data_IF_922131624267
#
_entry.id   IF_922131624267
#
_cell.length_a   1.000
_cell.length_b   1.000
_cell.length_c   1.000
_cell.angle_alpha   90.00
_cell.angle_beta   90.00
_cell.angle_gamma   90.00
#
_symmetry.space_group_name_H-M   'P 1'
#
loop_
_entity.id
_entity.type
_entity.pdbx_description
1 polymer ?
#
# COMPACT_ATOMS: atom_id res chain seq x y z
N UNK A 1 9.16 -11.38 12.85
CA UNK A 1 7.80 -10.09 13.26
C UNK A 1 7.27 -9.12 11.66
N UNK A 2 6.07 -10.78 11.37
CA UNK A 2 6.39 -10.09 9.73
C UNK A 2 5.03 -9.28 9.93
N UNK A 3 4.11 -9.11 10.49
CA UNK A 3 2.98 -8.19 10.94
C UNK A 3 3.05 -6.78 10.47
N UNK A 4 4.14 -6.94 11.57
CA UNK A 4 4.75 -5.28 11.59
C UNK A 4 5.32 -4.03 10.63
N UNK A 5 5.69 -4.40 9.45
CA UNK A 5 5.78 -3.97 8.09
C UNK A 5 5.16 -3.30 7.61
N UNK A 6 3.56 -3.96 7.50
CA UNK A 6 2.11 -3.65 6.89
C UNK A 6 1.74 -2.37 8.06
N UNK A 7 1.70 -2.33 9.35
CA UNK A 7 1.29 -1.72 10.43
C UNK A 7 1.87 -0.37 10.06
N UNK A 8 3.79 -0.29 10.36
CA UNK A 8 4.70 0.56 9.84
C UNK A 8 4.83 1.37 8.42
N UNK A 9 4.05 0.80 7.51
CA UNK A 9 3.90 0.92 5.98
C UNK A 9 2.13 1.99 6.06
N UNK A 10 1.55 1.59 6.59
CA UNK A 10 0.01 2.18 6.83
C UNK A 10 0.30 3.60 7.58
N UNK A 11 0.99 3.54 8.81
CA UNK A 11 1.33 4.51 9.75
C UNK A 11 1.71 5.04 9.07
N UNK A 12 3.24 5.46 8.31
CA UNK A 12 3.76 6.17 7.57
C UNK A 12 3.02 6.91 6.50
N UNK A 13 2.40 6.38 5.64
CA UNK A 13 1.10 7.20 4.80
C UNK A 13 0.04 7.54 5.45
N UNK A 14 -0.70 7.59 6.32
CA UNK A 14 -1.84 8.25 7.10
C UNK A 14 -1.39 9.50 7.73
N UNK A 15 0.58 9.13 8.36
CA UNK A 15 1.44 10.45 8.48
C UNK A 15 1.39 11.45 7.83
N UNK A 16 2.14 11.43 6.63
CA UNK A 16 2.24 11.91 5.46
C UNK A 16 1.16 13.23 4.64
N UNK A 17 -0.29 11.80 5.05
CA UNK A 17 -1.31 12.59 4.76
C UNK A 17 -2.18 13.43 5.75
N UNK A 18 -1.96 13.12 6.46
CA UNK A 18 -2.20 13.83 7.95
C UNK A 18 -1.51 15.09 8.31
N UNK A 19 -0.48 15.03 8.14
CA UNK A 19 0.52 16.19 7.96
C UNK A 19 0.26 17.62 7.46
N UNK A 20 -1.01 17.53 7.47
CA UNK A 20 -1.61 19.11 6.55
C UNK A 20 -1.03 20.44 6.75
N UNK A 21 0.15 20.73 7.31
CA UNK A 21 0.59 21.56 7.79
C UNK A 21 1.60 22.81 7.69
N UNK A 22 2.69 21.79 6.27
CA UNK A 22 4.03 22.84 6.35
C UNK A 22 4.49 22.78 4.83
N UNK A 23 4.48 23.32 3.87
CA UNK A 23 4.60 23.74 2.69
C UNK A 23 5.83 23.42 2.11
N UNK A 24 6.97 24.13 3.13
CA UNK A 24 8.37 23.98 3.27
C UNK A 24 8.66 22.93 3.79
N UNK A 25 8.27 21.62 4.60
CA UNK A 25 8.89 20.27 4.74
C UNK A 25 8.46 19.48 3.93
N UNK A 26 7.15 19.73 3.39
CA UNK A 26 6.75 18.46 2.11
C UNK A 26 8.05 19.12 0.83
N UNK A 27 8.48 20.24 0.69
CA UNK A 27 9.14 20.52 -1.01
C UNK A 27 10.66 19.54 -0.72
N UNK A 28 11.29 19.68 1.12
CA UNK A 28 12.40 19.01 1.47
C UNK A 28 12.41 18.04 1.02
N UNK A 29 11.29 17.16 1.77
CA UNK A 29 10.80 15.66 1.88
C UNK A 29 10.83 14.87 0.62
N UNK A 30 9.79 16.01 -0.20
CA UNK A 30 9.47 15.48 -1.66
C UNK A 30 11.14 15.47 -2.43
N UNK A 31 11.76 15.92 -2.07
CA UNK A 31 13.56 16.71 -2.97
C UNK A 31 13.53 15.28 -2.67
N UNK A 32 14.30 15.04 -1.26
CA UNK A 32 15.22 13.89 -0.96
C UNK A 32 14.51 12.90 -1.47
N UNK A 33 13.05 11.91 -1.25
CA UNK A 33 11.83 11.08 -1.83
C UNK A 33 12.14 10.41 -3.21
N UNK A 34 12.48 11.71 -4.29
CA UNK A 34 12.97 11.91 -5.56
C UNK A 34 13.50 11.49 -6.05
N UNK A 35 14.92 11.52 -5.27
CA UNK A 35 16.69 11.36 -5.74
C UNK A 35 16.53 9.76 -5.25
N UNK A 36 15.72 9.09 -4.39
CA UNK A 36 15.93 7.68 -4.15
C UNK A 36 14.61 7.44 -5.01
N UNK A 37 13.67 7.71 -5.52
CA UNK A 37 12.49 7.06 -6.44
C UNK A 37 13.21 7.02 -7.80
N UNK A 38 13.64 8.00 -7.99
CA UNK A 38 14.65 7.85 -9.58
C UNK A 38 15.76 7.09 -9.43
N UNK A 39 16.31 5.96 -9.09
CA UNK A 39 17.44 5.13 -8.31
C UNK A 39 16.67 4.28 -9.36
N UNK A 40 17.74 3.27 -10.59
CA UNK A 40 17.33 2.45 -10.90
C UNK A 40 17.08 0.98 -9.96
N UNK A 41 17.21 0.68 -9.04
CA UNK A 41 16.79 -0.41 -8.41
C UNK A 41 15.21 -0.38 -7.99
N UNK A 42 15.24 1.15 -7.48
CA UNK A 42 13.80 1.48 -7.07
C UNK A 42 12.55 1.03 -8.76
N UNK A 43 13.27 1.96 -9.58
CA UNK A 43 12.57 1.63 -10.63
C UNK A 43 11.91 0.49 -11.25
N UNK A 44 13.15 -0.41 -11.26
CA UNK A 44 13.22 -1.56 -11.64
C UNK A 44 12.06 -2.72 -10.62
N UNK A 45 11.75 -2.37 -9.57
CA UNK A 45 10.93 -2.89 -8.54
C UNK A 45 10.07 -2.15 -9.11
N UNK A 46 9.66 -0.95 -9.37
CA UNK A 46 8.15 -0.24 -9.52
C UNK A 46 7.75 -0.85 -10.88
N UNK A 47 8.55 -1.72 -11.88
CA UNK A 47 8.57 -1.47 -12.65
C UNK A 47 7.72 -3.34 -12.40
N UNK A 48 8.40 -4.09 -12.13
CA UNK A 48 8.03 -5.38 -11.51
C UNK A 48 6.04 -5.48 -11.32
N UNK A 49 6.52 -4.17 -9.66
CA UNK A 49 5.22 -4.38 -9.47
C UNK A 49 3.59 -3.78 -10.31
N UNK A 50 4.12 -2.58 -11.26
CA UNK A 50 3.49 -2.08 -11.76
C UNK A 50 2.62 -2.94 -12.46
N UNK A 51 2.95 -4.04 -13.40
CA UNK A 51 3.36 -5.22 -14.96
C UNK A 51 2.44 -6.49 -13.66
N UNK A 52 2.71 -6.52 -12.36
CA UNK A 52 2.00 -7.32 -11.78
C UNK A 52 0.52 -7.13 -11.30
N UNK A 53 0.12 -5.34 -11.34
CA UNK A 53 -0.60 -4.64 -10.22
C UNK A 53 -1.90 -4.47 -11.87
N UNK A 54 -0.95 -4.52 -13.27
CA UNK A 54 -1.85 -4.17 -14.67
C UNK A 54 -2.28 -5.88 -14.57
N UNK A 55 -1.80 -6.96 -14.60
CA UNK A 55 -2.07 -8.46 -15.08
C UNK A 55 -3.29 -8.73 -13.85
N UNK A 56 -3.08 -7.84 -12.61
CA UNK A 56 -4.26 -8.03 -11.52
C UNK A 56 -5.37 -7.34 -11.88
N UNK A 57 -5.10 -6.40 -12.28
CA UNK A 57 -6.04 -5.25 -12.38
C UNK A 57 -7.35 -5.88 -13.48
N UNK A 58 -6.50 -6.16 -14.43
CA UNK A 58 -7.17 -7.05 -15.63
C UNK A 58 -8.52 -8.17 -15.29
N UNK A 59 -7.70 -8.67 -14.34
CA UNK A 59 -8.56 -9.99 -13.54
C UNK A 59 -9.45 -9.71 -12.79
N UNK A 60 -9.35 -8.41 -12.09
CA UNK A 60 -10.09 -7.74 -11.16
C UNK A 60 -12.24 -7.59 -11.57
N UNK A 61 -12.67 -8.23 -11.40
CA UNK A 61 -14.05 -7.58 -11.45
C UNK A 61 -14.42 -6.47 -11.39
N UNK A 62 -15.64 -5.79 -12.43
CA UNK A 62 -15.72 -4.34 -12.57
C UNK A 62 -17.15 -4.20 -11.40
N UNK A 63 -16.56 -4.84 -10.06
CA UNK A 63 -17.85 -4.63 -8.81
C UNK A 63 -16.67 -4.56 -8.37
N UNK A 64 -15.05 -4.66 -7.93
CA UNK A 64 -14.58 -4.01 -6.84
C UNK A 64 -13.53 -2.91 -7.05
N UNK A 65 -13.57 -2.51 -8.47
CA UNK A 65 -12.90 -1.11 -8.52
C UNK A 65 -13.92 0.21 -8.40
N UNK A 66 -15.04 -0.35 -7.99
CA UNK A 66 -16.36 0.85 -8.09
C UNK A 66 -16.55 0.69 -6.53
N UNK A 67 -16.48 -0.32 -5.80
CA UNK A 67 -16.26 -0.27 -4.79
C UNK A 67 -15.50 0.65 -4.06
N UNK A 68 -13.83 -0.04 -4.79
CA UNK A 68 -13.16 1.40 -4.33
C UNK A 68 -13.23 2.95 -4.63
N UNK A 69 -13.35 3.00 -6.12
CA UNK A 69 -14.08 4.43 -6.13
C UNK A 69 -15.03 5.21 -5.53
N UNK A 70 -15.77 4.43 -5.17
CA UNK A 70 -17.09 5.06 -4.30
C UNK A 70 -16.69 5.23 -2.63
N UNK A 71 -15.59 4.28 -2.22
CA UNK A 71 -14.77 4.45 -0.92
C UNK A 71 -14.45 5.75 -0.76
N UNK A 72 -13.40 5.92 -2.34
CA UNK A 72 -12.29 7.27 -2.11
C UNK A 72 -13.12 8.46 -2.34
N UNK A 73 -14.14 8.56 -3.45
CA UNK A 73 -14.99 9.41 -3.81
C UNK A 73 -15.61 10.08 -2.01
N UNK A 74 -16.20 8.64 -1.53
CA UNK A 74 -16.83 9.46 0.22
C UNK A 74 -15.45 9.87 0.95
N UNK A 75 -14.22 9.80 0.56
CA UNK A 75 -13.19 10.21 1.60
C UNK A 75 -12.55 11.69 0.84
N UNK A 76 -12.83 11.83 -0.72
CA UNK A 76 -12.82 12.73 -0.91
C UNK A 76 -13.82 14.09 -0.42
N UNK A 77 -15.10 13.61 -0.92
CA UNK A 77 -16.64 14.64 -0.61
C UNK A 77 -16.12 15.58 -0.08
N UNK A 78 -16.55 16.73 -0.02
CA UNK A 78 -16.71 17.95 1.11
C UNK A 78 -18.00 17.83 2.24
N UNK A 79 -17.07 17.38 3.38
CA UNK A 79 -18.00 17.07 4.75
C UNK A 79 -16.87 17.22 5.72
N UNK A 80 -17.41 17.21 7.10
CA UNK A 80 -17.10 17.60 8.56
C UNK A 80 -15.46 16.28 8.11
N UNK A 81 -14.82 16.38 9.31
CA UNK A 81 -13.68 15.58 9.47
C UNK A 81 -14.70 14.31 9.85
N UNK A 82 -15.76 14.56 10.82
CA UNK A 82 -16.49 13.40 11.55
C UNK A 82 -17.29 12.72 10.45
N UNK A 83 -18.15 13.18 9.63
CA UNK A 83 -18.60 12.52 8.89
C UNK A 83 -18.22 11.46 7.76
N UNK A 84 -16.70 12.43 7.25
CA UNK A 84 -15.54 11.51 6.63
C UNK A 84 -15.16 10.01 7.74
N UNK A 85 -15.09 10.34 8.44
CA UNK A 85 -14.77 9.42 9.27
C UNK A 85 -15.72 8.04 9.29
N UNK A 86 -16.70 8.50 9.82
CA UNK A 86 -18.21 7.93 10.01
C UNK A 86 -18.78 6.86 8.32
N UNK A 87 -18.30 7.60 7.12
CA UNK A 87 -18.49 7.02 5.79
C UNK A 87 -17.77 6.08 6.02
N UNK A 88 -15.91 6.22 6.71
CA UNK A 88 -15.13 5.26 6.08
C UNK A 88 -15.38 4.43 7.36
N UNK A 89 -16.16 4.56 8.86
CA UNK A 89 -16.00 3.27 9.51
C UNK A 89 -16.94 2.58 9.02
N UNK A 90 -18.24 2.97 8.59
CA UNK A 90 -19.15 2.05 7.80
C UNK A 90 -19.26 1.32 6.91
N UNK A 91 -18.06 1.76 5.91
CA UNK A 91 -17.96 0.82 4.85
C UNK A 91 -16.82 0.05 5.30
N UNK A 92 -16.06 0.25 6.27
CA UNK A 92 -14.71 -0.82 6.64
C UNK A 92 -15.53 -1.79 7.56
N UNK A 93 -16.53 -1.31 8.44
CA UNK A 93 -17.65 -2.54 9.43
C UNK A 93 -18.15 -3.36 7.99
N UNK A 94 -18.69 -2.94 6.89
CA UNK A 94 -19.48 -3.56 6.05
C UNK A 94 -18.67 -4.44 5.21
N UNK A 95 -17.35 -3.78 4.87
CA UNK A 95 -16.17 -4.91 4.53
C UNK A 95 -15.02 -5.42 5.14
N UNK A 96 -15.66 -5.15 6.77
CA UNK A 96 -14.64 -6.04 7.50
C UNK A 96 -14.45 -7.55 7.47
N UNK A 97 -16.13 -7.95 7.09
CA UNK A 97 -15.76 -9.71 6.75
C UNK A 97 -15.19 -9.90 5.62
N UNK A 98 -14.82 -9.43 4.57
CA UNK A 98 -14.92 -9.71 3.31
C UNK A 98 -13.22 -9.39 2.94
N UNK A 99 -13.18 -7.77 3.26
CA UNK A 99 -11.80 -8.03 3.17
C UNK A 99 -11.04 -8.52 4.54
N UNK A 100 -11.42 -8.75 5.37
CA UNK A 100 -10.40 -9.39 6.80
C UNK A 100 -10.15 -10.96 5.56
N UNK A 101 -10.68 -11.70 5.47
CA UNK A 101 -11.02 -12.92 4.75
C UNK A 101 -9.40 -12.56 3.32
N UNK A 102 -9.78 -11.37 2.54
CA UNK A 102 -9.15 -10.87 1.51
C UNK A 102 -7.66 -10.47 2.33
N UNK A 103 -7.72 -10.03 3.00
CA UNK A 103 -6.51 -9.42 3.73
C UNK A 103 -5.70 -10.19 4.14
N UNK A 104 -6.01 -11.67 4.78
CA UNK A 104 -5.08 -12.47 5.68
C UNK A 104 -4.75 -13.07 4.24
N UNK A 105 -5.61 -13.45 3.24
CA UNK A 105 -5.28 -14.01 2.03
C UNK A 105 -4.38 -12.90 1.42
N UNK A 106 -4.28 -11.84 1.08
CA UNK A 106 -3.28 -11.25 0.57
C UNK A 106 -1.94 -11.11 1.41
N UNK A 107 -2.58 -11.19 2.84
CA UNK A 107 -0.95 -11.22 3.93
C UNK A 107 -0.44 -12.17 3.84
N UNK A 108 -0.74 -13.65 3.40
CA UNK A 108 -0.31 -14.73 3.23
C UNK A 108 0.51 -15.11 1.91
N UNK A 109 0.09 -14.42 0.86
CA UNK A 109 0.48 -14.08 -0.21
C UNK A 109 1.70 -13.20 -0.24
N UNK A 110 1.73 -12.50 0.36
CA UNK A 110 2.81 -11.45 0.48
C UNK A 110 3.94 -11.67 1.35
N UNK A 111 3.46 -12.63 2.62
CA UNK A 111 4.32 -12.68 3.42
C UNK A 111 5.08 -14.47 2.79
N UNK A 112 4.48 -14.79 2.02
CA UNK A 112 5.00 -16.23 1.64
C UNK A 112 6.05 -15.88 0.47
N UNK A 113 5.54 -14.71 -0.46
CA UNK A 113 6.34 -14.67 -1.79
C UNK A 113 7.86 -13.41 -0.81
N UNK A 114 7.89 -12.64 0.48
CA UNK A 114 8.25 -12.23 0.85
C UNK A 114 9.72 -12.92 1.61
N UNK A 115 9.41 -14.21 2.43
CA UNK A 115 9.87 -15.19 2.82
C UNK A 115 11.02 -15.96 1.94
N UNK A 116 10.18 -16.41 0.33
CA UNK A 116 10.78 -16.91 -0.78
C UNK A 116 11.94 -15.80 -1.16
N UNK A 117 11.82 -14.42 -1.30
CA UNK A 117 12.63 -13.51 -1.21
C UNK A 117 14.00 -13.55 -0.96
N UNK A 118 13.62 -14.02 0.80
CA UNK A 118 14.46 -13.49 1.61
C UNK A 118 15.62 -15.37 1.96
N UNK A 119 14.83 -15.93 1.44
CA UNK A 119 16.04 -17.52 1.36
C UNK A 119 16.47 -17.91 0.01
N UNK A 120 15.89 -16.69 -1.32
CA UNK A 120 16.65 -16.64 -2.14
C UNK A 120 18.16 -15.55 -2.26
N UNK A 121 17.89 -14.52 -1.07
CA UNK A 121 18.92 -13.86 -0.82
C UNK A 121 20.17 -14.28 -0.11
N UNK A 122 19.29 -15.50 1.00
CA UNK A 122 20.55 -16.01 2.14
C UNK A 122 20.96 -17.03 0.91
N UNK A 123 20.27 -17.69 0.29
CA UNK A 123 21.32 -18.93 -0.20
C UNK A 123 22.55 -18.79 -1.68
N UNK A 124 21.97 -17.57 -2.29
CA UNK A 124 23.24 -16.71 -2.76
C UNK A 124 24.39 -15.81 -1.77
N UNK A 125 24.16 -16.03 -0.85
CA UNK A 125 24.95 -15.66 -0.11
C UNK A 125 26.30 -16.38 0.74
N UNK A 126 25.53 -17.51 0.08
CA UNK A 126 26.31 -19.02 0.73
C UNK A 126 27.05 -19.90 0.22
N UNK A 127 26.85 -19.10 -1.61
CA UNK A 127 27.48 -20.15 -2.46
C UNK A 127 29.13 -19.87 -2.77
N UNK A 128 29.69 -18.48 -1.95
CA UNK A 128 30.86 -18.04 -2.12
C UNK A 128 31.75 -18.77 -1.17
N UNK A 129 32.26 -19.94 -1.15
CA UNK A 129 33.55 -20.26 -0.44
C UNK A 129 34.80 -21.06 -1.71
#
# INVERSE_FOLDING_TARGET
MKGKAGLVIGLAIGYVLGTRAGRERYEQIKTQWLKVWNTEPVQSQVGKVKDFAKSQAMALPSTLWESAVKVTQAAGSKGTAGQKLDAAIKVGKDSADDVGTAAQTSAKAVKDAVEDAVDDASENGRGGA
#
